data_IF_303828852486
#
_entry.id   IF_303828852486
#
_cell.length_a   1.000
_cell.length_b   1.000
_cell.length_c   1.000
_cell.angle_alpha   90.00
_cell.angle_beta   90.00
_cell.angle_gamma   90.00
#
_symmetry.space_group_name_H-M   'P 1'
#
loop_
_entity.id
_entity.type
_entity.pdbx_description
1 polymer ?
#
# COMPACT_ATOMS: atom_id res chain seq x y z
N UNK A 1 12.91 4.92 13.16
CA UNK A 1 12.37 3.47 12.16
C UNK A 1 10.87 3.31 12.24
N UNK A 2 10.70 3.63 10.37
CA UNK A 2 9.17 3.42 10.41
C UNK A 2 8.48 2.35 10.14
N UNK A 3 7.26 2.29 10.27
CA UNK A 3 6.65 1.05 9.92
C UNK A 3 5.45 0.86 8.99
N UNK A 4 5.82 0.02 8.08
CA UNK A 4 4.79 0.03 6.96
C UNK A 4 4.02 -1.34 7.26
N UNK A 5 2.70 -0.71 6.54
CA UNK A 5 1.81 -2.26 6.27
C UNK A 5 1.66 -2.72 5.13
N UNK A 6 1.73 -3.55 4.59
CA UNK A 6 1.72 -4.21 3.24
C UNK A 6 -0.11 -4.71 3.15
N UNK A 7 -0.57 -4.72 2.24
CA UNK A 7 -1.61 -5.24 1.87
C UNK A 7 -1.76 -6.03 1.15
N UNK A 8 -1.47 -7.26 0.93
CA UNK A 8 -1.84 -7.99 -0.57
C UNK A 8 -1.63 -9.44 -0.15
N UNK A 9 -2.67 -10.04 -0.86
CA UNK A 9 -3.38 -11.22 -1.11
C UNK A 9 -2.23 -12.58 -1.44
N UNK A 10 -1.20 -11.93 -2.10
CA UNK A 10 0.25 -12.35 -2.56
C UNK A 10 0.46 -12.57 -1.70
N UNK A 11 0.91 -13.78 -0.80
CA UNK A 11 1.68 -14.18 0.41
C UNK A 11 3.29 -13.32 0.06
N UNK A 12 3.73 -14.64 -0.97
CA UNK A 12 5.02 -14.26 -1.50
C UNK A 12 5.54 -13.11 -2.05
N UNK A 13 5.07 -12.18 -2.64
CA UNK A 13 4.88 -10.94 -3.21
C UNK A 13 5.16 -9.94 -1.61
N UNK A 14 3.78 -10.01 -1.01
CA UNK A 14 4.06 -9.76 0.03
C UNK A 14 5.16 -9.76 1.03
N UNK A 15 5.84 -10.50 0.88
CA UNK A 15 7.21 -11.84 1.79
C UNK A 15 8.33 -10.62 1.00
N UNK A 16 8.44 -10.89 -0.21
CA UNK A 16 9.36 -9.92 -0.86
C UNK A 16 9.44 -8.26 -0.82
N UNK A 17 8.06 -8.11 -1.19
CA UNK A 17 8.53 -6.30 -0.47
C UNK A 17 8.78 -6.13 0.80
N UNK A 18 8.52 -6.73 1.53
CA UNK A 18 8.65 -6.76 3.02
C UNK A 18 9.76 -6.47 3.28
N UNK A 19 10.89 -7.42 2.38
CA UNK A 19 12.57 -7.80 2.42
C UNK A 19 12.95 -6.21 1.87
N UNK A 20 12.31 -5.67 0.91
CA UNK A 20 13.25 -4.54 -0.09
C UNK A 20 12.71 -3.94 1.37
N UNK A 21 11.75 -3.40 1.70
CA UNK A 21 11.27 -2.37 2.79
C UNK A 21 12.20 -2.28 3.61
N UNK A 22 13.09 -3.74 4.62
CA UNK A 22 13.73 -3.99 5.43
C UNK A 22 15.21 -3.03 5.16
N UNK A 23 15.48 -2.92 3.86
CA UNK A 23 16.47 -2.04 3.35
C UNK A 23 16.29 -0.72 4.04
N UNK A 24 15.06 -0.22 3.64
CA UNK A 24 15.07 1.17 3.64
C UNK A 24 14.51 1.38 5.29
N UNK A 25 14.90 0.43 6.37
CA UNK A 25 15.01 0.62 7.79
C UNK A 25 13.37 0.80 8.15
N UNK A 26 12.60 0.03 7.69
CA UNK A 26 11.58 -0.45 8.19
C UNK A 26 10.82 -1.47 9.06
N UNK A 27 9.77 -1.53 9.52
CA UNK A 27 9.29 -2.79 10.25
C UNK A 27 8.12 -2.69 9.16
N UNK A 28 8.21 -4.20 8.77
CA UNK A 28 7.06 -4.31 8.11
C UNK A 28 6.05 -5.55 8.78
N UNK A 29 4.73 -4.72 8.50
CA UNK A 29 3.58 -5.83 8.52
C UNK A 29 2.93 -6.91 7.76
N UNK A 30 2.04 -7.56 6.99
CA UNK A 30 1.50 -8.14 6.22
C UNK A 30 -0.25 -8.29 6.63
N UNK A 31 -0.42 -7.92 5.77
CA UNK A 31 -2.21 -8.28 6.18
C UNK A 31 -2.36 -8.82 4.86
N UNK A 32 -3.08 -9.74 4.41
CA UNK A 32 -3.57 -10.75 3.38
C UNK A 32 -4.98 -9.94 2.74
N UNK A 33 -5.60 -9.29 3.25
CA UNK A 33 -6.78 -8.78 3.16
C UNK A 33 -7.40 -7.53 3.48
N UNK A 34 -8.55 -6.47 3.16
CA UNK A 34 -8.86 -5.80 4.07
C UNK A 34 -8.85 -5.55 5.35
N UNK A 35 -9.57 -6.72 6.29
CA UNK A 35 -10.00 -7.26 6.94
C UNK A 35 -9.16 -7.49 8.25
N UNK A 36 -7.62 -7.84 7.85
CA UNK A 36 -6.82 -8.30 8.30
C UNK A 36 -5.78 -6.63 8.75
N UNK A 37 -5.95 -6.06 7.50
CA UNK A 37 -5.83 -4.86 7.34
C UNK A 37 -6.20 -3.54 8.30
N UNK A 38 -7.43 -3.31 8.68
CA UNK A 38 -8.05 -2.57 9.43
C UNK A 38 -7.42 -3.13 10.82
N UNK A 39 -7.34 -4.57 11.29
CA UNK A 39 -6.73 -4.98 12.35
C UNK A 39 -5.52 -5.05 12.96
N UNK A 40 -4.80 -4.69 11.88
CA UNK A 40 -3.67 -4.52 11.96
C UNK A 40 -3.28 -2.53 12.46
N UNK A 41 -3.91 -2.03 12.43
CA UNK A 41 -4.14 -0.46 11.98
C UNK A 41 -4.83 -0.28 13.35
N UNK A 42 -5.51 -1.10 14.20
CA UNK A 42 -5.96 -0.94 15.45
C UNK A 42 -4.97 -1.34 16.32
N UNK A 43 -4.23 -2.34 16.29
CA UNK A 43 -3.18 -2.38 16.87
C UNK A 43 -1.91 -1.64 16.91
N UNK A 44 -2.04 -0.96 16.13
CA UNK A 44 -0.33 -0.64 16.11
C UNK A 44 -0.16 0.99 15.10
N UNK A 45 0.18 1.50 15.00
CA UNK A 45 0.30 2.56 14.44
C UNK A 45 1.67 2.43 13.18
N UNK A 46 0.86 2.88 11.87
CA UNK A 46 1.85 2.47 10.60
C UNK A 46 2.01 3.83 10.33
N UNK A 47 3.35 4.61 9.78
CA UNK A 47 3.48 5.59 8.86
C UNK A 47 3.55 5.26 6.96
N UNK A 48 3.03 4.35 6.72
CA UNK A 48 2.74 4.14 5.23
C UNK A 48 2.21 2.63 5.34
N UNK A 49 0.87 2.88 4.16
CA UNK A 49 0.60 1.57 4.01
C UNK A 49 0.86 1.07 1.94
N UNK A 50 1.49 0.39 1.51
CA UNK A 50 1.36 -0.37 0.69
C UNK A 50 0.50 -1.31 0.06
N UNK A 51 -0.35 -0.60 -0.42
CA UNK A 51 -1.85 -1.16 -1.04
C UNK A 51 -1.34 -2.05 -2.63
N UNK A 52 -1.76 -3.24 -2.68
CA UNK A 52 -2.34 -3.89 -3.66
C UNK A 52 -3.93 -3.89 -4.39
N UNK A 53 -3.82 -3.44 -5.49
CA UNK A 53 -5.32 -2.92 -6.13
C UNK A 53 -6.28 -3.73 -6.34
N UNK A 54 -4.96 -5.08 -6.81
CA UNK A 54 -5.63 -5.82 -7.84
C UNK A 54 -5.98 -7.04 -6.63
N UNK A 55 -6.76 -6.77 -5.46
CA UNK A 55 -6.98 -7.91 -4.70
C UNK A 55 -8.67 -9.13 -5.10
N UNK A 56 -8.25 -9.56 -5.38
CA UNK A 56 -9.74 -10.81 -5.96
C UNK A 56 -11.08 -10.42 -4.94
N UNK A 57 -10.71 -9.86 -3.46
CA UNK A 57 -11.46 -9.91 -2.55
C UNK A 57 -11.47 -8.84 -1.65
N UNK A 58 -10.74 -7.68 -1.99
CA UNK A 58 -11.05 -6.43 -1.18
C UNK A 58 -11.20 -5.41 -2.63
N UNK A 59 -12.18 -4.64 -2.20
CA UNK A 59 -11.83 -3.48 -3.88
C UNK A 59 -10.49 -2.34 -2.42
N UNK A 60 -9.24 -1.88 -3.55
CA UNK A 60 -8.61 -1.54 -2.69
C UNK A 60 -9.03 0.27 -2.78
N UNK A 61 -10.16 0.62 -3.67
CA UNK A 61 -10.55 1.50 -3.11
C UNK A 61 -11.70 1.78 -1.79
N UNK A 62 -12.53 0.97 -1.52
CA UNK A 62 -13.04 1.16 -0.47
C UNK A 62 -11.80 0.87 1.04
N UNK A 63 -11.11 -0.07 0.63
CA UNK A 63 -10.18 -0.26 1.90
C UNK A 63 -9.48 0.98 1.96
N UNK A 64 -9.25 1.73 1.20
CA UNK A 64 -8.55 3.41 1.23
C UNK A 64 -9.67 4.27 1.90
N UNK A 65 -10.49 4.59 1.31
CA UNK A 65 -11.70 4.93 1.94
C UNK A 65 -11.85 4.31 3.53
N UNK A 66 -11.93 4.00 4.02
CA UNK A 66 -11.91 2.90 5.22
C UNK A 66 -10.79 3.73 6.05
N UNK A 67 -10.05 3.35 5.20
CA UNK A 67 -8.95 3.52 6.58
C UNK A 67 -8.70 5.12 6.84
N UNK A 68 -8.53 6.16 5.52
CA UNK A 68 -8.67 7.22 5.87
C UNK A 68 -9.65 8.01 6.46
N UNK A 69 -10.86 7.58 6.20
CA UNK A 69 -11.75 7.75 7.35
C UNK A 69 -11.52 7.92 8.85
N UNK A 70 -10.94 6.63 9.49
CA UNK A 70 -10.37 6.59 10.46
C UNK A 70 -9.14 6.73 11.16
N UNK A 71 -8.33 6.97 9.98
CA UNK A 71 -6.53 7.26 10.56
C UNK A 71 -6.66 7.73 9.19
N UNK A 72 -6.72 9.57 9.23
CA UNK A 72 -6.91 10.51 7.81
C UNK A 72 -5.46 10.92 7.79
N UNK A 73 -4.74 10.88 8.51
CA UNK A 73 -2.82 10.84 8.02
C UNK A 73 -2.58 10.25 7.27
N UNK A 74 -2.94 9.02 7.42
CA UNK A 74 -2.59 8.05 6.66
C UNK A 74 -3.33 8.70 4.52
N UNK A 75 -3.97 9.19 4.63
CA UNK A 75 -4.36 9.86 2.99
C UNK A 75 -3.53 10.22 2.10
N UNK A 76 -2.61 10.67 2.52
CA UNK A 76 -1.34 10.77 1.75
C UNK A 76 0.31 10.06 2.04
N UNK A 77 -0.02 8.77 2.56
CA UNK A 77 0.89 7.67 2.77
C UNK A 77 0.64 6.59 2.56
N UNK A 78 -0.04 6.07 1.65
CA UNK A 78 -0.10 5.20 0.45
C UNK A 78 1.16 4.84 -0.63
N UNK A 79 1.22 3.87 -0.75
CA UNK A 79 1.63 3.47 -2.26
C UNK A 79 0.74 2.44 -2.49
N UNK A 80 0.27 2.44 -3.84
CA UNK A 80 -0.33 2.16 -5.01
C UNK A 80 0.54 0.55 -5.91
N UNK A 81 0.12 -0.89 -5.68
CA UNK A 81 0.57 -1.52 -6.76
C UNK A 81 -0.07 -2.02 -7.39
N UNK A 82 -0.19 -2.07 -8.87
CA UNK A 82 -1.22 -3.03 -9.23
C UNK A 82 -0.87 -3.67 -10.64
N UNK A 83 -1.07 -4.32 -10.99
CA UNK A 83 -0.51 -5.37 -12.44
C UNK A 83 -1.31 -5.14 -13.79
N UNK A 84 -2.47 -4.42 -13.54
CA UNK A 84 -3.47 -3.95 -14.48
C UNK A 84 -3.99 -2.20 -14.24
N UNK A 85 -3.86 -1.27 -14.64
CA UNK A 85 -4.45 -0.25 -13.82
C UNK A 85 -5.33 -0.13 -14.94
N UNK A 86 -4.91 0.14 -16.28
CA UNK A 86 -5.85 1.01 -17.03
C UNK A 86 -7.29 -0.18 -17.71
N UNK A 87 -7.50 -1.20 -16.72
CA UNK A 87 -8.37 -1.95 -17.01
C UNK A 87 -9.77 -1.87 -16.32
N UNK A 88 -9.61 -0.79 -15.33
CA UNK A 88 -11.02 -0.73 -14.38
C UNK A 88 -11.81 0.89 -14.58
N UNK A 89 -12.78 0.80 -14.60
CA UNK A 89 -13.18 1.99 -15.32
C UNK A 89 -13.33 2.72 -13.85
N UNK A 90 -12.82 4.20 -13.63
CA UNK A 90 -12.83 5.19 -12.73
C UNK A 90 -11.42 4.64 -12.10
N UNK A 91 -10.48 4.17 -12.63
CA UNK A 91 -9.20 3.78 -11.80
C UNK A 91 -8.32 5.02 -11.92
N UNK A 92 -8.05 5.47 -12.91
CA UNK A 92 -7.02 6.44 -12.85
C UNK A 92 -7.75 8.10 -12.00
N UNK A 93 -8.90 8.28 -12.04
CA UNK A 93 -9.54 9.06 -11.30
C UNK A 93 -9.28 9.29 -10.06
N UNK A 94 -9.57 7.37 -9.59
CA UNK A 94 -9.40 7.08 -8.17
C UNK A 94 -7.73 8.20 -7.37
N UNK A 95 -7.15 7.20 -8.42
CA UNK A 95 -5.77 7.54 -8.02
C UNK A 95 -5.31 8.93 -8.08
N UNK A 96 -5.51 9.38 -9.09
CA UNK A 96 -5.60 11.24 -9.49
C UNK A 96 -6.07 11.51 -8.01
N UNK A 97 -7.22 11.28 -7.66
CA UNK A 97 -7.97 12.18 -5.80
C UNK A 97 -6.97 11.88 -5.46
N UNK A 98 -6.46 10.80 -4.95
CA UNK A 98 -5.60 10.65 -3.60
C UNK A 98 -4.56 11.02 -3.40
N UNK A 99 -3.90 11.42 -4.69
CA UNK A 99 -2.36 12.36 -4.84
C UNK A 99 -1.77 11.22 -4.80
N UNK A 100 -1.41 9.68 -4.60
CA UNK A 100 -0.36 9.24 -3.92
C UNK A 100 -0.09 8.68 -5.13
N UNK A 101 1.40 7.93 -5.57
CA UNK A 101 2.18 6.92 -6.50
C UNK A 101 1.28 5.98 -6.40
N UNK A 102 1.40 5.29 -7.45
CA UNK A 102 1.26 4.02 -8.37
C UNK A 102 2.68 3.24 -9.15
N UNK A 103 2.63 2.09 -8.50
CA UNK A 103 3.64 1.40 -9.04
C UNK A 103 2.88 0.29 -10.04
N UNK A 104 3.22 0.49 -11.09
CA UNK A 104 2.62 -1.01 -12.03
C UNK A 104 3.53 -2.20 -11.90
N UNK A 105 3.16 -3.15 -12.01
CA UNK A 105 3.52 -4.32 -12.26
C UNK A 105 4.07 -5.02 -13.51
N UNK A 106 4.83 -5.22 -14.41
CA UNK A 106 6.60 -5.41 -13.10
C UNK A 106 7.25 -4.41 -12.77
N UNK A 107 7.54 -4.20 -11.39
CA UNK A 107 8.72 -2.94 -11.25
C UNK A 107 9.86 -3.77 -10.49
N UNK A 108 11.26 -2.47 -10.71
CA UNK A 108 12.11 -2.91 -10.27
C UNK A 108 12.30 -2.40 -8.82
N UNK A 109 12.93 -3.34 -8.41
CA UNK A 109 13.65 -2.77 -6.70
C UNK A 109 13.69 -1.43 -6.53
N UNK A 110 14.54 -0.63 -7.18
CA UNK A 110 14.99 0.65 -7.10
C UNK A 110 14.00 1.55 -7.15
N UNK A 111 12.70 0.97 -8.16
CA UNK A 111 11.60 2.04 -8.61
C UNK A 111 10.75 2.23 -7.28
N UNK A 112 10.11 0.82 -6.64
CA UNK A 112 10.14 0.61 -5.12
C UNK A 112 10.56 1.15 -4.23
N UNK A 113 11.74 1.19 -3.99
CA UNK A 113 12.62 1.85 -2.77
C UNK A 113 12.31 3.67 -2.83
N UNK A 114 12.82 3.89 -4.07
CA UNK A 114 12.72 5.57 -4.19
C UNK A 114 11.11 5.94 -4.12
N UNK A 115 10.13 5.46 -4.24
CA UNK A 115 8.49 5.32 -3.78
C UNK A 115 8.17 5.46 -2.62
N UNK A 116 8.98 4.33 -1.90
CA UNK A 116 8.66 4.24 -0.60
C UNK A 116 9.19 5.54 0.40
N UNK A 117 10.54 6.07 0.01
CA UNK A 117 11.59 7.21 0.64
C UNK A 117 10.16 7.99 0.57
N UNK A 118 9.88 8.38 -0.50
CA UNK A 118 8.96 9.88 -0.79
C UNK A 118 7.89 9.29 -0.04
N UNK A 119 7.26 8.66 0.07
CA UNK A 119 5.82 8.32 1.35
C UNK A 119 6.53 8.56 2.67
N UNK A 120 7.54 8.06 3.01
CA UNK A 120 8.00 8.12 4.36
C UNK A 120 8.22 10.17 4.43
N UNK A 121 8.65 10.61 3.42
CA UNK A 121 9.03 12.03 4.18
C UNK A 121 7.98 12.78 4.03
N UNK A 122 6.46 12.33 3.56
CA UNK A 122 5.53 13.45 3.66
C UNK A 122 5.02 14.11 4.82
#
# INVERSE_FOLDING_TARGET
>A
MHRVLVVDDDHDLAVLLGEVLTYENCEVDIAANGMEAMDCLRARDYDAVLCDLMMPRVDGEALYNDVVRDYPFLANRFLFVTGQPSRKAGFSDFIWRTGNQLIEKPFDVQQLRAAVREVLQR
#
